data_IF_660654915922
#
_entry.id   IF_660654915922
#
_cell.length_a   1.000
_cell.length_b   1.000
_cell.length_c   1.000
_cell.angle_alpha   90.00
_cell.angle_beta   90.00
_cell.angle_gamma   90.00
#
_symmetry.space_group_name_H-M   'P 1'
#
loop_
_entity.id
_entity.type
_entity.pdbx_description
1 polymer ?
#
# COMPACT_ATOMS: atom_id res chain seq x y z
N UNK A 1 14.67 -2.62 0.61
CA UNK A 1 14.11 -2.98 -0.69
C UNK A 1 15.27 -2.01 -1.84
N UNK A 2 16.38 -2.93 -2.34
CA UNK A 2 18.04 -2.99 -2.28
C UNK A 2 18.26 -2.13 -3.30
N UNK A 3 17.66 -3.10 -4.70
CA UNK A 3 18.04 -2.89 -5.70
C UNK A 3 16.94 -1.66 -6.65
N UNK A 4 17.52 -1.38 -7.61
CA UNK A 4 16.40 -0.38 -8.46
C UNK A 4 15.68 -0.64 -8.68
N UNK A 5 14.73 -0.46 -8.87
CA UNK A 5 12.99 -1.25 -10.07
C UNK A 5 13.46 -1.61 -11.74
N UNK A 6 13.36 -2.57 -11.91
CA UNK A 6 12.87 -3.19 -13.41
C UNK A 6 11.82 -3.21 -13.81
N UNK A 7 11.57 -3.24 -15.24
CA UNK A 7 10.56 -3.22 -16.42
C UNK A 7 9.35 -3.93 -15.31
N UNK A 8 9.82 -4.99 -15.33
CA UNK A 8 8.73 -5.92 -14.54
C UNK A 8 7.99 -5.30 -13.68
N UNK A 9 8.80 -4.65 -12.76
CA UNK A 9 8.53 -3.98 -11.13
C UNK A 9 6.83 -3.58 -11.06
N UNK A 10 6.23 -3.93 -10.27
CA UNK A 10 4.74 -3.66 -9.67
C UNK A 10 5.05 -2.19 -8.80
N UNK A 11 4.42 -1.35 -8.30
CA UNK A 11 4.24 -0.33 -7.62
C UNK A 11 2.86 -0.08 -6.47
N UNK A 12 3.31 0.19 -5.49
CA UNK A 12 2.13 0.01 -4.73
C UNK A 12 2.01 1.46 -3.54
N UNK A 13 0.67 2.12 -3.50
CA UNK A 13 0.59 2.83 -2.29
C UNK A 13 -0.03 2.10 -1.48
N UNK A 14 0.33 2.38 0.21
CA UNK A 14 -0.93 1.66 1.01
C UNK A 14 -0.78 3.00 2.16
N UNK A 15 -2.50 2.88 2.85
CA UNK A 15 -2.17 4.23 3.78
C UNK A 15 -3.29 2.99 5.07
N UNK A 16 -2.77 3.50 6.44
CA UNK A 16 -3.46 2.69 7.21
C UNK A 16 -3.67 3.70 8.47
N UNK A 17 -4.83 4.06 8.52
CA UNK A 17 -4.43 5.06 9.33
C UNK A 17 -5.71 4.65 10.57
N UNK A 18 -5.33 4.92 11.80
CA UNK A 18 -6.75 4.78 12.96
C UNK A 18 -5.77 6.28 13.89
N UNK A 19 -7.21 6.82 14.78
CA UNK A 19 -6.95 7.83 15.57
C UNK A 19 -5.74 7.85 16.24
N UNK A 20 -5.63 6.81 16.97
CA UNK A 20 -4.48 6.80 18.23
C UNK A 20 -3.29 5.99 17.70
N UNK A 21 -2.96 5.78 16.28
CA UNK A 21 -1.64 5.50 16.00
C UNK A 21 -1.37 6.09 14.61
N UNK A 22 -1.84 7.40 14.13
CA UNK A 22 -1.68 8.06 13.08
C UNK A 22 -2.06 7.15 12.00
N UNK A 23 -1.01 7.97 10.54
CA UNK A 23 -0.89 7.64 9.86
C UNK A 23 0.20 6.49 9.28
N UNK A 24 -0.06 5.30 8.62
CA UNK A 24 1.17 5.22 8.06
C UNK A 24 1.12 4.81 6.16
N UNK A 25 2.05 5.59 5.94
CA UNK A 25 1.68 5.89 4.37
C UNK A 25 3.01 5.21 3.57
N UNK A 26 2.56 4.25 2.77
CA UNK A 26 3.76 3.59 2.19
C UNK A 26 3.55 3.87 0.72
N UNK A 27 4.74 4.36 0.11
CA UNK A 27 4.88 3.77 -1.49
C UNK A 27 6.35 2.69 -0.82
N UNK A 28 5.86 1.58 -2.03
CA UNK A 28 7.22 0.58 -2.60
C UNK A 28 7.06 0.31 -3.76
N UNK A 29 7.97 -0.53 -4.16
CA UNK A 29 7.96 -1.59 -5.64
C UNK A 29 8.61 -2.71 -5.08
N UNK A 30 7.94 -3.72 -6.11
CA UNK A 30 7.92 -5.11 -6.09
C UNK A 30 8.69 -5.74 -7.09
N UNK A 31 10.25 -6.48 -7.22
CA UNK A 31 10.50 -7.04 -8.78
C UNK A 31 9.11 -7.65 -9.24
N UNK A 32 8.43 -8.25 -9.06
CA UNK A 32 7.52 -8.87 -10.16
C UNK A 32 5.90 -8.95 -9.09
N UNK A 33 4.66 -9.93 -9.94
CA UNK A 33 3.87 -9.91 -9.38
C UNK A 33 3.26 -11.26 -8.34
N UNK A 34 4.13 -11.98 -8.23
CA UNK A 34 4.37 -13.02 -6.96
C UNK A 34 4.41 -12.28 -5.77
N UNK A 35 5.81 -11.53 -5.64
CA UNK A 35 6.32 -10.68 -4.69
C UNK A 35 5.48 -9.29 -4.08
N UNK A 36 4.89 -9.37 -4.49
CA UNK A 36 3.88 -7.91 -4.53
C UNK A 36 2.64 -8.53 -4.09
N UNK A 37 2.36 -10.04 -4.64
CA UNK A 37 1.08 -11.05 -4.16
C UNK A 37 1.60 -11.44 -2.76
N UNK A 38 2.59 -11.94 -2.53
CA UNK A 38 2.91 -12.48 -0.92
C UNK A 38 3.19 -10.96 -0.06
N UNK A 39 3.53 -10.21 -0.36
CA UNK A 39 3.11 -8.91 0.47
C UNK A 39 2.08 -8.36 1.19
N UNK A 40 1.00 -8.21 -0.11
CA UNK A 40 -0.10 -7.97 0.30
C UNK A 40 -0.82 -9.09 0.74
N UNK A 41 -0.40 -10.54 0.89
CA UNK A 41 -1.66 -11.53 2.02
C UNK A 41 -0.49 -11.73 3.17
N UNK A 42 0.46 -11.34 2.93
CA UNK A 42 1.41 -12.16 4.05
C UNK A 42 2.10 -10.77 5.32
N UNK A 43 1.99 -9.51 4.55
CA UNK A 43 2.47 -8.00 5.59
C UNK A 43 1.54 -7.70 5.64
N UNK A 44 0.81 -6.81 4.27
CA UNK A 44 -0.09 -5.79 4.53
C UNK A 44 -1.29 -6.38 5.14
N UNK A 45 -1.98 -7.28 4.66
CA UNK A 45 -3.43 -7.86 5.29
C UNK A 45 -3.20 -7.86 6.72
N UNK A 46 -1.89 -8.72 7.33
CA UNK A 46 -2.58 -8.94 8.64
C UNK A 46 -1.96 -7.63 9.57
N UNK A 47 -0.68 -6.77 9.26
CA UNK A 47 -1.03 -5.13 9.72
C UNK A 47 -2.43 -4.41 10.04
N UNK A 48 -2.57 -4.37 8.33
CA UNK A 48 -4.15 -3.63 8.36
C UNK A 48 -5.14 -4.10 9.05
N UNK A 49 -5.32 -5.40 9.34
CA UNK A 49 -6.22 -5.70 9.93
C UNK A 49 -6.34 -5.95 11.31
N UNK A 50 -4.80 -5.99 11.54
CA UNK A 50 -4.88 -6.10 12.88
C UNK A 50 -4.86 -4.58 13.75
N UNK A 51 -4.08 -3.42 12.77
CA UNK A 51 -4.75 -2.12 13.29
C UNK A 51 -6.21 -1.96 13.33
N UNK A 52 -6.77 -1.85 12.15
CA UNK A 52 -8.20 -1.76 12.15
C UNK A 52 -9.25 -2.56 13.54
N UNK A 53 -8.95 -3.19 13.72
CA UNK A 53 -9.18 -4.53 15.17
C UNK A 53 -8.70 -3.90 16.30
N UNK A 54 -7.62 -3.24 17.04
CA UNK A 54 -6.67 -3.13 18.01
C UNK A 54 -6.79 -1.65 18.08
N UNK A 55 -6.33 -1.12 17.01
CA UNK A 55 -5.51 0.30 17.08
C UNK A 55 -6.77 1.42 17.37
N UNK A 56 -7.92 0.76 17.26
CA UNK A 56 -9.57 1.95 18.29
C UNK A 56 -9.32 2.21 19.26
N UNK A 57 -8.50 1.20 20.40
CA UNK A 57 -8.52 0.94 21.67
C UNK A 57 -7.25 1.41 22.33
N UNK A 58 -6.05 1.48 21.44
CA UNK A 58 -4.93 1.63 21.64
C UNK A 58 -3.62 1.59 20.63
N UNK A 59 -1.94 2.39 21.12
CA UNK A 59 -1.29 2.31 20.21
C UNK A 59 -0.54 1.29 20.30
N UNK A 60 -0.34 0.76 18.92
CA UNK A 60 -0.16 -0.44 18.76
C UNK A 60 1.44 -0.31 18.15
N UNK A 61 2.74 -0.60 19.13
CA UNK A 61 3.90 -0.20 18.92
C UNK A 61 4.37 -1.73 18.32
N UNK A 62 3.84 -2.56 17.96
CA UNK A 62 4.77 -4.03 17.49
C UNK A 62 3.11 -4.53 16.49
N UNK A 63 3.52 -5.54 15.57
CA UNK A 63 2.52 -6.05 14.65
C UNK A 63 2.76 -7.42 14.80
N UNK A 64 1.98 -8.17 15.61
CA UNK A 64 2.44 -9.64 16.03
C UNK A 64 2.27 -10.76 14.95
N UNK A 65 3.67 -11.25 14.94
CA UNK A 65 3.57 -12.31 13.73
C UNK A 65 2.58 -13.75 14.08
N UNK A 66 1.41 -13.56 13.88
CA UNK A 66 0.60 -14.54 13.89
C UNK A 66 -0.32 -14.22 12.76
N UNK A 67 -1.11 -15.99 12.52
CA UNK A 67 -1.41 -15.65 10.75
C UNK A 67 -2.93 -14.79 10.81
N UNK A 68 -3.10 -13.96 9.84
CA UNK A 68 -4.90 -13.48 9.62
C UNK A 68 -5.63 -13.39 9.28
N UNK A 69 -6.39 -14.78 9.71
CA UNK A 69 -7.22 -15.95 10.48
C UNK A 69 -7.54 -15.76 11.66
N UNK A 70 -6.15 -15.79 12.39
CA UNK A 70 -6.42 -15.68 14.20
C UNK A 70 -6.56 -14.32 14.18
N UNK A 71 -5.89 -13.45 13.96
CA UNK A 71 -6.55 -12.44 14.15
C UNK A 71 -7.39 -11.29 14.12
N UNK A 72 -8.09 -12.13 12.83
CA UNK A 72 -9.90 -12.12 12.68
C UNK A 72 -10.34 -12.65 13.61
N UNK A 73 -10.08 -14.17 14.33
CA UNK A 73 -10.90 -14.89 15.18
C UNK A 73 -10.78 -14.13 16.57
N UNK A 74 -9.67 -13.92 17.29
CA UNK A 74 -9.15 -13.01 18.28
C UNK A 74 -10.09 -11.83 18.17
N UNK A 75 -10.19 -10.67 17.03
CA UNK A 75 -10.94 -9.69 16.98
C UNK A 75 -12.39 -9.79 16.89
N UNK A 76 -12.72 -11.19 16.55
CA UNK A 76 -14.09 -11.02 16.75
C UNK A 76 -14.61 -11.72 17.92
N UNK A 77 -13.98 -12.64 18.91
CA UNK A 77 -14.30 -12.90 19.42
C UNK A 77 -14.20 -12.30 20.74
N UNK A 78 -13.21 -11.36 21.32
CA UNK A 78 -13.67 -10.37 22.03
C UNK A 78 -14.23 -9.12 21.95
N UNK A 79 -15.29 -9.25 20.45
CA UNK A 79 -16.32 -8.09 20.79
C UNK A 79 -15.98 -6.87 19.74
N UNK A 80 -14.70 -6.87 19.29
CA UNK A 80 -13.73 -6.04 18.41
C UNK A 80 -13.76 -5.41 17.15
N UNK A 81 -14.57 -6.56 16.68
CA UNK A 81 -15.45 -6.37 15.20
C UNK A 81 -16.53 -7.18 15.06
N UNK A 82 -17.59 -6.35 13.91
CA UNK A 82 -18.85 -7.58 14.26
C UNK A 82 -18.34 -9.30 13.14
N UNK A 83 -19.64 -9.69 13.38
CA UNK A 83 -19.03 -10.96 12.14
C UNK A 83 -19.44 -10.56 10.66
N UNK A 84 -20.25 -9.38 10.33
CA UNK A 84 -19.74 -8.90 8.90
C UNK A 84 -19.14 -8.25 8.70
N UNK A 85 -17.83 -7.82 9.71
CA UNK A 85 -16.15 -7.53 9.01
C UNK A 85 -15.37 -8.67 9.31
N UNK A 86 -16.20 -9.73 10.44
CA UNK A 86 -15.19 -10.73 10.09
C UNK A 86 -15.21 -11.75 8.88
N UNK A 87 -16.40 -11.46 8.50
CA UNK A 87 -16.62 -11.77 7.17
C UNK A 87 -15.85 -11.31 6.05
N UNK A 88 -15.96 -10.33 5.89
CA UNK A 88 -15.53 -9.15 4.87
C UNK A 88 -13.91 -9.68 4.58
N UNK A 89 -13.13 -9.76 5.95
CA UNK A 89 -11.78 -9.57 6.25
C UNK A 89 -11.50 -11.18 5.73
N UNK A 90 -12.10 -12.38 6.44
CA UNK A 90 -11.79 -13.52 5.45
C UNK A 90 -11.43 -13.63 3.96
N UNK A 91 -12.97 -13.10 3.48
CA UNK A 91 -13.16 -13.18 2.32
C UNK A 91 -12.05 -12.36 1.56
N UNK A 92 -11.72 -11.26 1.62
CA UNK A 92 -10.56 -10.54 1.17
C UNK A 92 -9.75 -11.35 1.22
N UNK A 93 -8.89 -12.14 2.39
CA UNK A 93 -8.01 -12.78 2.55
C UNK A 93 -7.71 -14.02 1.40
N UNK A 94 -9.29 -14.83 1.51
CA UNK A 94 -9.02 -15.97 0.54
C UNK A 94 -9.55 -15.58 -0.70
N UNK A 95 -9.32 -14.60 -0.75
CA UNK A 95 -9.66 -14.07 -2.15
C UNK A 95 -7.98 -13.46 -2.91
N UNK A 96 -7.21 -12.76 -2.31
CA UNK A 96 -5.64 -12.44 -1.90
C UNK A 96 -5.27 -14.33 -2.37
N UNK A 97 -4.98 -15.36 -1.50
CA UNK A 97 -5.00 -16.57 -1.43
C UNK A 97 -4.83 -17.30 -2.85
N UNK A 98 -6.31 -17.62 -3.40
CA UNK A 98 -6.67 -17.59 -4.45
C UNK A 98 -5.49 -17.07 -5.82
N UNK A 99 -5.17 -16.26 -5.55
CA UNK A 99 -4.55 -15.76 -6.88
C UNK A 99 -3.09 -16.51 -6.95
N UNK A 100 -2.50 -17.38 -5.71
CA UNK A 100 -1.79 -18.22 -5.95
C UNK A 100 -1.34 -19.14 -7.25
N UNK A 101 -2.95 -19.52 -7.19
CA UNK A 101 -3.25 -20.31 -8.66
C UNK A 101 -4.20 -19.74 -9.99
N UNK A 102 -3.69 -18.86 -10.00
CA UNK A 102 -4.24 -18.15 -11.29
C UNK A 102 -2.73 -17.96 -12.19
N UNK A 103 -2.88 -17.81 -13.57
CA UNK A 103 -1.58 -17.99 -14.71
C UNK A 103 -0.95 -16.67 -14.15
N UNK A 104 -0.03 -16.46 -14.73
CA UNK A 104 0.72 -15.17 -13.87
C UNK A 104 0.29 -14.27 -14.58
N UNK A 105 0.10 -13.97 -15.56
CA UNK A 105 -0.56 -12.79 -16.91
C UNK A 105 -2.20 -12.49 -16.25
N UNK A 106 -2.70 -13.19 -15.46
CA UNK A 106 -4.07 -12.86 -14.39
C UNK A 106 -3.98 -12.29 -13.21
N UNK A 107 -2.48 -12.14 -12.50
CA UNK A 107 -2.69 -11.80 -11.46
C UNK A 107 -2.93 -10.84 -10.96
N UNK A 108 -1.93 -9.77 -11.97
CA UNK A 108 -1.97 -8.20 -12.22
C UNK A 108 -3.40 -7.43 -12.01
N UNK A 109 -3.97 -7.84 -13.12
CA UNK A 109 -5.54 -7.70 -13.14
C UNK A 109 -6.44 -7.89 -12.71
N UNK A 110 -6.14 -8.79 -11.31
CA UNK A 110 -7.26 -9.67 -10.16
C UNK A 110 -6.98 -8.72 -8.72
N UNK A 111 -5.41 -8.61 -8.65
CA UNK A 111 -4.38 -7.65 -7.62
C UNK A 111 -5.34 -5.98 -7.94
N UNK A 112 -5.22 -5.56 -9.07
CA UNK A 112 -5.77 -4.09 -9.32
C UNK A 112 -7.63 -3.86 -9.23
N UNK A 113 -7.88 -5.13 -9.70
CA UNK A 113 -9.94 -5.28 -8.92
C UNK A 113 -9.72 -5.27 -7.59
N UNK A 114 -9.15 -5.78 -6.73
CA UNK A 114 -8.87 -6.44 -5.47
C UNK A 114 -8.79 -4.87 -4.73
N UNK A 115 -8.06 -4.28 -5.31
CA UNK A 115 -7.38 -2.78 -4.21
C UNK A 115 -8.49 -1.83 -4.47
N UNK A 116 -9.69 -1.77 -5.84
CA UNK A 116 -10.46 -1.66 -5.79
C UNK A 116 -11.53 -1.54 -4.59
N UNK A 117 -11.73 -3.19 -4.64
CA UNK A 117 -12.54 -3.66 -3.59
C UNK A 117 -12.56 -3.20 -2.12
N UNK A 118 -11.20 -3.41 -1.99
CA UNK A 118 -10.58 -3.42 -0.89
C UNK A 118 -10.70 -1.67 -0.35
N UNK A 119 -10.89 -0.80 -1.20
CA UNK A 119 -10.82 0.49 -1.00
C UNK A 119 -12.00 0.91 -0.81
N UNK A 120 -13.30 0.15 -1.22
CA UNK A 120 -14.88 0.28 -0.82
C UNK A 120 -15.24 -0.17 0.22
N UNK A 121 -14.58 -1.21 0.58
CA UNK A 121 -15.00 -1.52 1.98
C UNK A 121 -14.27 -1.27 3.12
N UNK A 122 -12.88 -0.37 3.10
CA UNK A 122 -12.25 -0.20 4.23
C UNK A 122 -12.06 1.09 4.00
N UNK A 123 -12.85 2.30 3.27
CA UNK A 123 -13.10 3.55 3.15
C UNK A 123 -13.09 3.99 4.68
N UNK A 124 -13.78 3.36 5.60
CA UNK A 124 -13.98 3.88 7.00
C UNK A 124 -14.58 5.10 7.23
N UNK A 125 -13.81 6.06 8.34
CA UNK A 125 -14.57 7.32 8.47
C UNK A 125 -12.92 8.27 8.99
N UNK A 126 -13.12 9.15 9.75
CA UNK A 126 -12.61 9.94 10.21
C UNK A 126 -11.64 9.74 11.23
N UNK A 127 -11.87 8.23 12.18
CA UNK A 127 -11.57 7.39 13.24
C UNK A 127 -10.15 6.36 12.36
N UNK A 128 -10.63 5.66 11.33
CA UNK A 128 -9.50 4.88 10.63
C UNK A 128 -9.97 5.09 8.85
N UNK A 129 -9.53 4.20 8.66
CA UNK A 129 -9.32 4.14 7.41
C UNK A 129 -8.33 2.92 6.42
N UNK A 130 -8.26 2.30 5.64
CA UNK A 130 -7.24 0.98 5.03
C UNK A 130 -7.35 1.78 3.30
N UNK A 131 -6.10 1.89 2.43
CA UNK A 131 -6.25 2.09 1.47
C UNK A 131 -4.78 1.44 0.82
N UNK A 132 -5.18 0.78 -0.43
CA UNK A 132 -3.93 0.09 -1.33
C UNK A 132 -4.82 0.35 -2.33
N UNK A 133 -3.38 0.84 -3.75
CA UNK A 133 -3.62 1.28 -5.09
C UNK A 133 -2.25 0.53 -5.43
N UNK A 134 -2.24 0.11 -6.57
CA UNK A 134 -1.36 -0.81 -7.41
C UNK A 134 -1.19 0.06 -8.42
N UNK A 135 0.45 0.38 -9.03
CA UNK A 135 0.58 0.70 -10.16
C UNK A 135 1.50 0.11 -10.99
N UNK A 136 1.27 -0.21 -12.48
CA UNK A 136 1.65 -1.10 -13.32
C UNK A 136 3.60 -0.74 -13.59
N UNK A 137 3.48 0.99 -13.66
CA UNK A 137 5.10 1.35 -13.90
C UNK A 137 5.03 2.84 -13.65
N UNK A 138 6.54 3.44 -13.26
CA UNK A 138 6.78 4.20 -12.67
C UNK A 138 6.04 5.37 -12.67
N UNK A 139 5.73 5.74 -14.34
CA UNK A 139 4.59 6.70 -14.45
C UNK A 139 3.55 7.20 -14.10
N UNK A 140 3.02 5.67 -14.27
CA UNK A 140 1.34 5.87 -13.56
C UNK A 140 1.40 6.08 -11.95
N UNK A 141 2.92 5.51 -11.14
CA UNK A 141 2.77 5.96 -10.03
C UNK A 141 3.10 7.65 -9.54
N UNK A 142 4.03 8.00 -10.28
CA UNK A 142 4.69 9.47 -10.43
C UNK A 142 3.47 9.73 -10.82
N UNK A 143 2.48 9.98 -11.77
CA UNK A 143 1.17 11.26 -12.06
C UNK A 143 0.70 11.27 -10.86
N UNK A 144 0.41 10.24 -10.37
CA UNK A 144 -1.07 9.68 -9.09
C UNK A 144 0.16 10.50 -7.59
N UNK A 145 1.20 10.88 -7.60
CA UNK A 145 1.70 11.60 -6.39
C UNK A 145 1.76 13.19 -6.68
N UNK A 146 2.10 12.90 -8.04
CA UNK A 146 1.65 14.54 -8.28
C UNK A 146 0.43 15.13 -7.87
N UNK A 147 -0.52 14.32 -9.02
CA UNK A 147 -1.97 14.59 -8.58
C UNK A 147 -2.64 14.58 -7.10
N UNK A 148 -2.44 13.85 -6.44
CA UNK A 148 -2.31 14.02 -5.22
C UNK A 148 -2.45 14.47 -4.38
N UNK A 149 -0.74 15.36 -4.45
CA UNK A 149 -0.19 16.71 -3.47
C UNK A 149 -0.99 17.80 -4.16
N UNK A 150 -1.30 18.02 -5.68
CA UNK A 150 -2.12 19.04 -6.07
C UNK A 150 -3.09 19.30 -5.86
N UNK A 151 -3.96 17.84 -5.33
CA UNK A 151 -5.62 17.75 -4.67
C UNK A 151 -5.45 18.64 -3.71
N UNK A 152 -4.48 18.98 -2.84
CA UNK A 152 -4.49 19.36 -1.14
C UNK A 152 -3.56 20.54 -0.74
N UNK A 153 -2.33 20.60 -1.69
CA UNK A 153 -1.14 21.58 -1.44
C UNK A 153 -1.18 22.26 -3.26
N UNK A 154 0.25 22.99 -3.07
CA UNK A 154 0.38 23.35 -4.19
C UNK A 154 1.99 22.92 -4.77
N UNK A 155 2.84 23.39 -5.90
CA UNK A 155 3.93 22.52 -6.26
C UNK A 155 5.32 23.14 -5.45
N UNK A 156 5.46 23.92 -4.85
CA UNK A 156 6.26 24.23 -3.99
C UNK A 156 6.54 23.43 -2.79
N UNK A 157 5.14 23.12 -2.49
CA UNK A 157 4.92 21.50 -1.35
C UNK A 157 5.63 20.17 -1.91
N UNK A 158 5.31 20.06 -3.46
CA UNK A 158 5.69 18.80 -3.99
C UNK A 158 7.42 19.36 -3.82
N UNK A 159 7.66 20.29 -4.18
CA UNK A 159 9.26 20.40 -4.59
C UNK A 159 9.80 20.15 -2.93
N UNK A 160 9.36 20.71 -1.96
CA UNK A 160 9.48 20.92 -1.00
C UNK A 160 10.14 19.49 0.04
N UNK A 161 9.08 18.31 0.24
CA UNK A 161 8.88 17.29 -0.02
C UNK A 161 10.20 16.52 -1.00
N UNK A 162 9.71 16.59 -2.50
CA UNK A 162 10.21 15.56 -3.14
C UNK A 162 12.06 16.09 -3.64
N UNK A 163 12.47 17.18 -3.35
CA UNK A 163 13.65 17.87 -3.98
C UNK A 163 13.92 17.90 -4.80
N UNK A 164 13.05 18.18 -5.76
CA UNK A 164 12.96 18.24 -7.58
C UNK A 164 11.48 18.47 -8.10
N UNK A 165 11.30 19.79 -8.97
CA UNK A 165 10.05 19.84 -9.99
C UNK A 165 9.44 19.04 -10.22
N UNK A 166 8.08 19.29 -10.75
CA UNK A 166 7.27 18.19 -11.15
C UNK A 166 7.78 17.40 -12.67
N UNK A 167 8.27 18.38 -13.45
CA UNK A 167 9.22 17.93 -14.82
C UNK A 167 9.94 16.91 -14.51
N UNK A 168 11.12 17.67 -13.64
CA UNK A 168 12.27 16.45 -13.29
C UNK A 168 11.55 15.35 -12.82
N UNK A 169 10.55 15.05 -11.64
CA UNK A 169 10.22 14.04 -11.43
C UNK A 169 9.55 13.13 -12.45
N UNK A 170 8.94 13.67 -12.90
CA UNK A 170 8.13 13.15 -14.47
C UNK A 170 9.60 12.59 -15.20
N UNK A 171 10.24 13.08 -15.84
CA UNK A 171 11.59 12.54 -16.56
C UNK A 171 12.04 11.58 -15.76
N UNK A 172 12.79 11.77 -14.32
CA UNK A 172 12.90 10.48 -13.63
C UNK A 172 11.89 9.22 -13.26
N UNK A 173 10.86 9.28 -13.39
CA UNK A 173 9.62 8.49 -13.51
C UNK A 173 9.97 7.62 -15.06
N UNK A 174 10.07 8.43 -16.08
CA UNK A 174 10.08 7.88 -17.81
C UNK A 174 11.58 6.87 -17.77
N UNK A 175 12.46 7.25 -17.04
CA UNK A 175 13.37 6.61 -16.97
C UNK A 175 14.22 5.52 -16.15
N UNK A 176 13.15 5.50 -15.04
CA UNK A 176 13.30 4.80 -13.35
C UNK A 176 13.47 3.10 -13.83
N UNK A 177 13.54 2.59 -15.17
CA UNK A 177 13.28 1.16 -15.36
C UNK A 177 14.82 1.33 -16.42
N UNK A 178 15.42 2.60 -17.02
CA UNK A 178 15.90 2.28 -18.15
C UNK A 178 17.70 2.81 -17.88
N UNK A 179 18.11 3.80 -16.95
CA UNK A 179 19.07 4.74 -16.46
C UNK A 179 18.91 4.47 -15.06
N UNK A 180 20.27 3.90 -14.70
CA UNK A 180 21.02 3.22 -13.24
C UNK A 180 20.76 4.77 -12.65
N UNK A 181 20.89 6.00 -12.74
CA UNK A 181 20.77 7.30 -12.23
C UNK A 181 19.36 7.62 -11.54
N UNK A 182 18.64 7.48 -12.59
CA UNK A 182 17.31 8.13 -12.71
C UNK A 182 16.74 6.82 -11.93
N UNK A 183 17.16 5.35 -11.51
CA UNK A 183 16.19 4.68 -11.33
C UNK A 183 16.50 4.25 -9.40
N UNK A 184 17.42 4.86 -8.92
CA UNK A 184 18.20 5.42 -7.62
C UNK A 184 17.41 6.48 -7.10
N UNK A 185 17.33 7.25 -7.73
CA UNK A 185 17.17 8.82 -7.34
C UNK A 185 15.86 8.72 -7.06
N UNK A 186 14.91 7.83 -8.15
CA UNK A 186 13.39 7.29 -7.76
C UNK A 186 13.28 6.50 -7.05
N UNK A 187 14.56 5.84 -6.15
CA UNK A 187 13.96 5.01 -5.41
C UNK A 187 13.70 5.75 -4.16
N UNK A 188 15.20 6.66 -3.96
CA UNK A 188 15.40 7.06 -3.03
C UNK A 188 14.49 8.49 -2.61
N UNK A 189 13.65 8.90 -3.33
CA UNK A 189 12.27 9.98 -3.85
C UNK A 189 11.15 8.97 -2.68
N UNK A 190 10.99 7.94 -3.47
CA UNK A 190 9.73 6.83 -2.82
C UNK A 190 10.10 6.55 -1.70
N UNK A 191 11.37 6.19 -1.05
CA UNK A 191 11.56 6.02 0.31
C UNK A 191 11.98 6.74 1.56
N UNK A 192 12.55 7.76 1.40
CA UNK A 192 12.77 8.76 2.42
C UNK A 192 11.97 10.14 2.25
N UNK A 193 11.08 10.21 1.31
CA UNK A 193 10.62 11.68 1.09
C UNK A 193 9.02 11.50 0.80
N UNK A 194 8.56 10.42 0.82
CA UNK A 194 6.86 9.96 0.15
C UNK A 194 6.57 8.98 1.19
N UNK A 195 7.43 8.27 1.74
CA UNK A 195 6.74 7.35 3.02
C UNK A 195 7.36 8.43 4.39
N UNK A 196 6.02 8.08 5.06
CA UNK A 196 5.82 8.54 6.51
C UNK A 196 5.34 7.45 7.36
N UNK A 197 5.80 7.73 8.45
CA UNK A 197 4.61 6.63 9.89
C UNK A 197 4.78 7.42 10.48
N UNK A 198 3.74 8.26 11.22
CA UNK A 198 3.35 9.17 12.26
C UNK A 198 2.59 8.67 12.62
#
# INVERSE_FOLDING_TARGET
MDNPPKEKSLYIHTLIFSKNNGIDNIYAYFPDAKVLLGYIQYSFLQEAFYKWIYGKDRIIINIPSIPVDKIIRDGLSKGKISKSEAQLMLSHYTKVSKMWDLPKDRVIPELIKFSREFNKTWYGDNKEFLYLKIFKNPGELGDFIVDSTMLTNDENTFICKTGVTVNEWKKICSEATKNEVSAEKFKEILQKNLSEVI
#
